data_IF_684303050363
#
_entry.id   IF_684303050363
#
_cell.length_a   1.000
_cell.length_b   1.000
_cell.length_c   1.000
_cell.angle_alpha   90.00
_cell.angle_beta   90.00
_cell.angle_gamma   90.00
#
_symmetry.space_group_name_H-M   'P 1'
#
loop_
_entity.id
_entity.type
_entity.pdbx_description
1 polymer ?
#
# COMPACT_ATOMS: atom_id res chain seq x y z
N UNK A 1 -1.17 -7.37 0.10
CA UNK A 1 -2.43 -6.45 0.45
C UNK A 1 -3.16 -5.45 -0.36
N UNK A 2 -4.16 -5.82 -0.68
CA UNK A 2 -5.27 -5.16 -2.03
C UNK A 2 -5.59 -3.76 -1.96
N UNK A 3 -5.32 -3.33 -2.65
CA UNK A 3 -5.79 -1.96 -3.04
C UNK A 3 -7.35 -1.46 -2.59
N UNK A 4 -8.51 -2.74 -2.66
CA UNK A 4 -9.42 -2.52 -2.16
C UNK A 4 -9.88 -2.61 -1.09
N UNK A 5 -9.25 -3.21 -0.19
CA UNK A 5 -8.95 -3.06 0.99
C UNK A 5 -8.10 -1.52 1.77
N UNK A 6 -7.41 -0.96 1.53
CA UNK A 6 -6.97 0.22 1.66
C UNK A 6 -8.04 1.41 1.44
N UNK A 7 -8.79 1.09 0.19
CA UNK A 7 -9.84 1.94 -0.13
C UNK A 7 -11.13 1.95 1.04
N UNK A 8 -11.15 0.40 1.31
CA UNK A 8 -12.36 -0.12 2.12
C UNK A 8 -12.00 1.03 3.66
N UNK A 9 -10.94 0.71 3.79
CA UNK A 9 -10.68 0.93 5.52
C UNK A 9 -10.50 2.64 5.33
N UNK A 10 -9.51 3.53 4.52
CA UNK A 10 -9.41 4.38 4.60
C UNK A 10 -10.62 5.67 4.04
N UNK A 11 -11.88 5.10 3.32
CA UNK A 11 -13.14 5.24 2.88
C UNK A 11 -12.49 5.71 1.25
N UNK A 12 -11.58 6.35 0.87
CA UNK A 12 -10.89 6.33 -0.49
C UNK A 12 -10.02 6.29 -0.36
N UNK A 13 -9.16 6.40 -1.87
CA UNK A 13 -7.56 6.28 -2.44
C UNK A 13 -7.37 7.77 -1.50
N UNK A 14 -7.31 8.87 -1.73
CA UNK A 14 -6.90 10.12 -1.23
C UNK A 14 -7.02 10.10 0.07
N UNK A 15 -7.47 9.69 0.51
CA UNK A 15 -7.48 9.52 2.17
C UNK A 15 -6.96 8.76 2.62
N UNK A 16 -6.39 7.66 1.72
CA UNK A 16 -5.66 6.54 2.17
C UNK A 16 -3.79 6.94 2.32
N UNK A 17 -3.79 7.70 0.58
CA UNK A 17 -2.62 8.41 0.25
C UNK A 17 -1.72 9.68 1.40
N UNK A 18 -3.06 10.02 1.54
CA UNK A 18 -2.96 11.39 2.58
C UNK A 18 -1.97 10.71 4.27
N UNK A 19 -3.08 9.24 4.54
CA UNK A 19 -2.81 9.43 5.62
C UNK A 19 -1.28 8.44 5.94
N UNK A 20 -0.72 7.68 4.72
CA UNK A 20 0.81 7.53 4.29
C UNK A 20 1.60 8.73 3.85
N UNK A 21 1.39 9.97 3.89
CA UNK A 21 1.97 11.30 3.29
C UNK A 21 2.80 10.94 2.09
N UNK A 22 1.65 10.00 0.92
CA UNK A 22 2.31 10.25 -0.44
C UNK A 22 1.94 11.04 -1.51
N UNK A 23 1.78 11.40 -2.58
CA UNK A 23 1.21 11.82 -3.81
C UNK A 23 0.32 10.73 -4.48
N UNK A 24 -1.17 10.91 -4.35
CA UNK A 24 -2.09 10.79 -5.56
C UNK A 24 -1.46 9.68 -6.78
N UNK A 25 -0.15 10.38 -7.76
CA UNK A 25 0.12 9.74 -8.61
C UNK A 25 0.96 8.48 -8.49
N UNK A 26 1.69 8.74 -8.05
CA UNK A 26 2.50 7.31 -7.43
C UNK A 26 1.08 6.16 -7.09
N UNK A 27 0.22 5.99 -6.29
CA UNK A 27 -1.27 5.04 -6.15
C UNK A 27 -1.48 4.87 -7.34
N UNK A 28 -1.76 5.91 -8.72
CA UNK A 28 -2.22 4.94 -9.64
C UNK A 28 -1.16 4.60 -10.50
N UNK A 29 0.11 4.57 -10.06
CA UNK A 29 1.15 3.39 -11.01
C UNK A 29 0.58 2.46 -10.27
N UNK A 30 0.24 2.00 -8.86
CA UNK A 30 0.42 0.73 -8.26
C UNK A 30 -0.96 0.06 -9.02
N UNK A 31 -0.50 -1.68 -9.48
CA UNK A 31 -1.34 -2.69 -9.60
C UNK A 31 -2.95 -2.70 -8.36
N UNK A 32 -3.04 -4.03 -9.08
CA UNK A 32 -4.36 -4.39 -8.15
C UNK A 32 -3.67 -4.91 -6.10
N UNK A 33 -2.70 -5.06 -6.52
CA UNK A 33 -1.74 -5.04 -5.27
C UNK A 33 -1.04 -3.88 -4.77
N UNK A 34 -0.78 -3.14 -3.49
CA UNK A 34 -0.06 -1.86 -3.47
C UNK A 34 1.24 -2.89 -2.71
N UNK A 35 2.63 -2.32 -3.53
CA UNK A 35 3.85 -2.54 -3.21
C UNK A 35 3.96 -2.46 -1.32
N UNK A 36 4.46 -3.89 -0.97
CA UNK A 36 5.17 -3.90 0.22
C UNK A 36 5.43 -3.01 1.14
N UNK A 37 6.64 -1.92 0.36
CA UNK A 37 7.07 -0.74 1.01
C UNK A 37 6.11 0.11 1.69
N UNK A 38 4.89 0.28 0.47
CA UNK A 38 3.80 1.40 0.99
C UNK A 38 2.87 0.49 2.14
N UNK A 39 2.70 -0.69 1.85
CA UNK A 39 1.65 -1.75 2.20
C UNK A 39 2.63 -1.46 3.83
N UNK A 40 3.45 -1.31 4.18
CA UNK A 40 3.92 -1.28 5.66
C UNK A 40 3.34 -0.02 6.79
N UNK A 41 3.72 1.03 5.52
CA UNK A 41 3.13 2.16 5.69
C UNK A 41 1.66 2.86 6.21
N UNK A 42 0.88 1.51 5.44
CA UNK A 42 -0.94 1.77 5.94
C UNK A 42 -0.99 0.51 7.06
N UNK A 43 -0.04 -0.05 7.03
CA UNK A 43 -0.25 -0.78 8.80
C UNK A 43 -0.55 -0.40 9.68
N UNK A 44 0.71 1.11 9.70
CA UNK A 44 1.07 1.89 10.44
C UNK A 44 0.07 2.94 10.87
N UNK A 45 -0.64 3.23 9.54
CA UNK A 45 -1.44 4.58 9.78
C UNK A 45 -3.02 3.85 10.02
N UNK A 46 -2.68 2.84 9.87
CA UNK A 46 -3.80 1.78 10.56
C UNK A 46 -4.31 1.38 12.19
N UNK A 47 -3.08 1.87 12.53
CA UNK A 47 -3.07 1.06 13.78
C UNK A 47 -2.84 -0.08 14.33
N UNK A 48 -2.31 -1.26 12.87
CA UNK A 48 -1.89 -2.37 12.59
C UNK A 48 -3.67 -3.34 12.74
N UNK A 49 -4.82 -2.23 11.92
CA UNK A 49 -5.85 -3.11 11.34
C UNK A 49 -6.16 -3.22 10.44
N UNK A 50 -5.10 -2.90 9.33
CA UNK A 50 -4.60 -3.46 8.00
C UNK A 50 -3.36 -4.29 8.02
N UNK A 51 -3.66 -5.81 7.87
CA UNK A 51 -2.80 -6.55 7.90
C UNK A 51 -1.77 -6.99 5.94
N UNK A 52 -0.56 -6.63 6.37
CA UNK A 52 -0.04 -6.89 5.30
C UNK A 52 0.12 -8.92 5.06
N UNK A 53 -0.68 -9.02 4.20
CA UNK A 53 -1.03 -10.38 3.51
C UNK A 53 0.75 -11.16 3.04
N UNK A 54 1.51 -11.82 3.19
CA UNK A 54 3.33 -11.98 3.08
C UNK A 54 2.36 -12.99 1.37
N UNK A 55 1.61 -13.67 1.59
CA UNK A 55 1.24 -14.27 0.39
C UNK A 55 1.25 -13.63 -0.88
N UNK A 56 0.23 -12.06 -0.89
CA UNK A 56 0.45 -11.02 -2.17
C UNK A 56 1.82 -10.72 -2.65
N UNK A 57 2.50 -10.72 -1.43
CA UNK A 57 4.23 -10.35 -1.97
C UNK A 57 5.38 -11.34 -1.83
N UNK A 58 5.03 -12.56 -3.40
CA UNK A 58 6.27 -13.42 -3.70
C UNK A 58 7.44 -13.04 -3.05
N UNK A 59 8.01 -13.25 -1.95
CA UNK A 59 9.70 -12.77 -1.96
C UNK A 59 10.92 -13.26 -3.16
N UNK A 60 10.29 -13.18 -4.45
CA UNK A 60 10.98 -13.31 -5.89
C UNK A 60 11.67 -12.02 -5.19
N UNK A 61 13.10 -11.65 -4.76
CA UNK A 61 13.92 -11.02 -5.16
C UNK A 61 14.47 -10.15 -6.82
N UNK A 62 13.30 -8.86 -6.38
CA UNK A 62 14.06 -8.33 -7.95
C UNK A 62 13.26 -7.09 -7.86
N UNK A 63 13.72 -5.98 -8.08
CA UNK A 63 13.75 -4.93 -8.73
C UNK A 63 13.78 -3.48 -7.79
N UNK A 64 14.40 -2.37 -8.22
CA UNK A 64 14.51 -1.08 -8.04
C UNK A 64 13.79 -0.23 -6.72
N UNK A 65 14.95 0.10 -6.12
CA UNK A 65 14.85 1.04 -5.44
C UNK A 65 15.56 2.55 -7.18
N UNK A 66 14.55 2.76 -7.60
CA UNK A 66 14.89 4.17 -8.09
C UNK A 66 15.81 5.14 -7.44
N UNK A 67 17.09 5.64 -7.72
CA UNK A 67 17.90 6.45 -7.27
C UNK A 67 17.44 7.77 -8.33
#
# INVERSE_FOLDING_TARGET
MKKHEVIKYFGNMAKAMKAIGISRSLAAKWGEVVPAQHAVSFVIASNGELRLGLEDYSLSKTQDQAA
#
